data_IF_312653176182
#
_entry.id   IF_312653176182
#
_cell.length_a   1.000
_cell.length_b   1.000
_cell.length_c   1.000
_cell.angle_alpha   90.00
_cell.angle_beta   90.00
_cell.angle_gamma   90.00
#
_symmetry.space_group_name_H-M   'P 1'
#
loop_
_entity.id
_entity.type
_entity.pdbx_description
1 polymer ?
#
# COMPACT_ATOMS: atom_id res chain seq x y z
N UNK A 1 -9.07 15.89 -2.20
CA UNK A 1 -8.66 14.17 -2.00
C UNK A 1 -9.58 13.93 -2.41
N UNK A 2 -9.84 13.02 -3.74
CA UNK A 2 -11.02 12.09 -4.09
C UNK A 2 -10.37 10.82 -3.88
N UNK A 3 -11.36 10.20 -2.46
CA UNK A 3 -11.43 8.82 -1.85
C UNK A 3 -12.40 7.81 -2.67
N UNK A 4 -12.17 7.24 -3.32
CA UNK A 4 -12.92 6.34 -4.16
C UNK A 4 -13.42 4.89 -3.46
N UNK A 5 -14.29 5.87 -1.93
CA UNK A 5 -14.62 4.35 -1.36
C UNK A 5 -16.02 3.43 -1.55
N UNK A 6 -16.79 3.62 -3.21
CA UNK A 6 -17.69 3.43 -3.32
C UNK A 6 -17.64 3.15 -5.20
N UNK A 7 -16.90 3.98 -6.07
CA UNK A 7 -16.44 3.68 -7.50
C UNK A 7 -15.41 2.91 -7.54
N UNK A 8 -14.95 2.79 -8.62
CA UNK A 8 -13.91 1.70 -8.66
C UNK A 8 -12.92 2.89 -9.38
N UNK A 9 -11.98 2.51 -7.76
CA UNK A 9 -10.91 3.55 -8.47
C UNK A 9 -9.96 3.15 -9.39
N UNK A 10 -10.28 4.35 -10.38
CA UNK A 10 -9.32 4.33 -11.84
C UNK A 10 -8.34 4.95 -12.00
N UNK A 11 -6.86 4.61 -12.29
CA UNK A 11 -5.63 5.38 -12.80
C UNK A 11 -5.83 5.86 -13.51
N UNK A 12 -5.23 7.52 -13.01
CA UNK A 12 -4.83 8.68 -13.54
C UNK A 12 -4.88 8.95 -15.26
N UNK A 13 -6.20 8.43 -16.08
CA UNK A 13 -5.27 8.29 -17.68
C UNK A 13 -5.22 9.49 -18.47
N UNK A 14 -4.44 10.15 -17.78
CA UNK A 14 -3.80 11.67 -18.20
C UNK A 14 -1.99 11.14 -17.98
N UNK A 15 -2.18 10.16 -16.90
CA UNK A 15 -1.10 9.38 -16.78
C UNK A 15 -0.47 8.26 -17.74
N UNK A 16 -0.82 7.12 -17.50
CA UNK A 16 -1.46 5.81 -18.45
C UNK A 16 -3.00 5.37 -17.87
N UNK A 17 -3.27 4.59 -19.15
CA UNK A 17 -4.41 3.97 -19.15
C UNK A 17 -3.99 2.63 -18.57
N UNK A 18 -4.24 1.54 -17.64
CA UNK A 18 -4.09 0.78 -16.89
C UNK A 18 -5.23 -0.55 -16.22
N UNK A 19 -5.49 -1.55 -16.19
CA UNK A 19 -6.15 -2.11 -15.66
C UNK A 19 -5.97 -2.67 -13.93
N UNK A 20 -4.37 -2.40 -13.93
CA UNK A 20 -3.87 -2.55 -12.69
C UNK A 20 -5.24 -1.58 -11.35
N UNK A 21 -5.12 -1.98 -10.09
CA UNK A 21 -5.39 -1.38 -9.06
C UNK A 21 -4.69 -0.99 -8.12
N UNK A 22 -3.99 0.03 -7.75
CA UNK A 22 -3.00 0.39 -6.35
C UNK A 22 -4.14 0.17 -5.47
N UNK A 23 -3.70 0.16 -4.08
CA UNK A 23 -4.68 0.68 -2.64
C UNK A 23 -5.04 2.32 -2.96
N UNK A 24 -3.63 2.76 -3.17
CA UNK A 24 -3.53 3.99 -3.07
C UNK A 24 -2.83 4.88 -4.57
N UNK A 25 -3.15 5.74 -5.40
CA UNK A 25 -2.56 6.75 -5.97
C UNK A 25 -2.63 8.17 -5.62
N UNK A 26 -1.50 8.86 -5.55
CA UNK A 26 -1.40 10.13 -5.07
C UNK A 26 -0.17 10.56 -6.30
N UNK A 27 -0.66 11.85 -7.01
CA UNK A 27 -0.16 12.57 -8.05
C UNK A 27 -0.40 13.97 -7.94
N UNK A 28 0.70 14.77 -8.76
CA UNK A 28 0.81 16.24 -9.09
C UNK A 28 0.90 16.43 -10.45
N UNK A 29 0.04 16.82 -11.20
CA UNK A 29 0.49 17.26 -12.83
C UNK A 29 1.20 18.60 -12.67
N UNK A 30 1.00 18.87 -11.79
CA UNK A 30 2.39 20.32 -11.79
C UNK A 30 3.38 19.96 -11.64
N UNK A 31 3.78 18.80 -10.89
CA UNK A 31 4.88 18.49 -10.25
C UNK A 31 5.55 17.62 -11.37
N UNK A 32 4.56 16.94 -11.91
CA UNK A 32 4.96 15.61 -12.31
C UNK A 32 5.33 14.42 -11.44
N UNK A 33 4.60 14.29 -10.49
CA UNK A 33 4.63 13.30 -9.52
C UNK A 33 3.61 11.96 -9.65
N UNK A 34 3.88 11.13 -9.25
CA UNK A 34 3.45 9.81 -9.42
C UNK A 34 4.03 9.35 -7.96
N UNK A 35 2.85 8.69 -7.28
CA UNK A 35 3.15 7.76 -6.17
C UNK A 35 2.24 6.52 -6.24
N UNK A 36 2.61 5.36 -6.49
CA UNK A 36 1.39 4.24 -6.33
C UNK A 36 1.93 3.69 -5.16
N UNK A 37 1.15 3.29 -4.76
CA UNK A 37 1.37 2.82 -3.21
C UNK A 37 0.13 1.45 -2.89
N UNK A 38 0.84 0.15 -2.17
CA UNK A 38 0.29 -0.88 -2.08
C UNK A 38 0.71 -1.72 -0.56
N UNK A 39 -0.56 -1.73 0.06
CA UNK A 39 -0.48 -2.27 1.26
C UNK A 39 -0.21 -4.03 1.14
N UNK A 40 0.70 -4.49 1.84
CA UNK A 40 0.64 -5.64 2.06
C UNK A 40 0.80 -5.93 3.62
N UNK A 41 0.22 -7.46 4.04
CA UNK A 41 0.47 -7.62 5.67
C UNK A 41 0.92 -9.19 5.42
N UNK A 42 2.46 -9.28 5.38
CA UNK A 42 3.02 -10.17 5.23
C UNK A 42 3.40 -10.61 6.92
N UNK A 43 3.84 -12.36 7.00
CA UNK A 43 4.10 -12.94 8.31
C UNK A 43 5.74 -12.11 8.66
N UNK A 44 6.13 -11.78 9.35
CA UNK A 44 6.94 -10.84 9.61
C UNK A 44 8.73 -11.36 8.73
N UNK A 45 8.87 -12.50 8.68
CA UNK A 45 10.00 -13.38 8.05
C UNK A 45 10.23 -12.70 5.90
N UNK A 46 8.55 -12.82 5.92
CA UNK A 46 8.52 -12.91 4.47
C UNK A 46 8.17 -11.40 3.93
N UNK A 47 8.55 -9.83 5.21
CA UNK A 47 8.60 -8.54 4.86
C UNK A 47 9.42 -8.27 3.24
N UNK A 48 10.47 -8.83 3.19
CA UNK A 48 11.80 -8.33 2.47
C UNK A 48 11.08 -9.09 0.82
N UNK A 49 10.67 -10.37 0.13
CA UNK A 49 9.90 -10.77 -0.59
C UNK A 49 8.40 -10.41 -0.38
N UNK A 50 7.85 -9.75 0.43
CA UNK A 50 6.69 -8.62 0.09
C UNK A 50 6.56 -7.74 -0.55
N UNK A 51 7.37 -6.98 -0.20
CA UNK A 51 8.24 -5.51 -0.80
C UNK A 51 8.40 -5.92 -2.14
N UNK A 52 9.54 -6.88 -2.00
CA UNK A 52 10.20 -7.06 -3.96
C UNK A 52 8.96 -6.97 -4.88
N UNK A 53 8.34 -8.22 -4.32
CA UNK A 53 7.19 -8.84 -5.03
C UNK A 53 5.70 -7.85 -5.74
N UNK A 54 5.93 -6.97 -4.45
CA UNK A 54 4.81 -5.46 -4.86
C UNK A 54 5.26 -4.62 -5.54
N UNK A 55 6.56 -4.29 -5.26
CA UNK A 55 7.44 -2.87 -6.36
C UNK A 55 7.28 -3.32 -7.67
N UNK A 56 7.60 -4.89 -7.90
CA UNK A 56 7.71 -5.56 -9.06
C UNK A 56 6.12 -5.32 -9.87
N UNK A 57 5.05 -5.59 -9.26
CA UNK A 57 3.74 -5.41 -9.72
C UNK A 57 3.49 -4.10 -10.49
N UNK A 58 3.85 -3.29 -10.20
CA UNK A 58 4.01 -1.88 -11.02
C UNK A 58 5.20 -0.93 -11.57
N UNK A 59 6.12 -2.13 -11.51
CA UNK A 59 7.62 -1.25 -12.19
C UNK A 59 7.39 -1.11 -13.51
N UNK A 60 6.43 -1.45 -14.86
CA UNK A 60 6.33 -1.74 -16.08
C UNK A 60 5.60 -0.26 -15.88
N UNK A 61 4.53 0.13 -15.21
CA UNK A 61 3.51 1.39 -15.09
C UNK A 61 4.36 2.44 -14.74
N UNK A 62 5.44 2.32 -13.87
CA UNK A 62 6.21 3.61 -13.20
C UNK A 62 7.30 3.73 -14.27
N UNK A 63 7.75 2.72 -15.20
CA UNK A 63 8.64 3.13 -15.90
C UNK A 63 7.80 3.56 -17.34
N UNK A 64 6.75 3.54 -17.49
CA UNK A 64 6.13 4.06 -18.55
C UNK A 64 5.23 5.21 -18.22
N UNK A 65 5.48 5.79 -17.21
CA UNK A 65 5.05 6.89 -16.36
C UNK A 65 6.77 8.19 -16.38
N UNK A 66 7.47 7.11 -16.52
CA UNK A 66 9.00 7.83 -16.43
C UNK A 66 9.04 8.60 -17.89
N UNK A 67 9.10 7.70 -18.70
CA UNK A 67 9.00 7.61 -20.60
C UNK A 67 7.92 8.64 -20.90
N UNK A 68 6.70 8.87 -20.19
CA UNK A 68 5.86 10.24 -19.97
C UNK A 68 6.23 11.19 -19.56
N UNK A 69 7.28 11.30 -19.14
CA UNK A 69 7.96 12.40 -18.18
C UNK A 69 7.44 13.03 -16.97
N UNK A 70 7.09 12.09 -16.25
CA UNK A 70 6.84 11.67 -14.77
C UNK A 70 7.97 11.26 -13.93
N UNK A 71 7.83 11.10 -12.35
CA UNK A 71 8.54 10.90 -11.61
C UNK A 71 7.94 9.74 -10.97
N UNK A 72 7.85 8.89 -11.30
CA UNK A 72 6.97 7.71 -10.90
C UNK A 72 8.05 6.72 -9.34
N UNK A 73 7.23 6.76 -8.42
CA UNK A 73 7.32 5.54 -7.38
C UNK A 73 6.69 4.52 -7.03
N UNK A 74 7.11 3.85 -6.93
CA UNK A 74 6.37 2.68 -6.36
C UNK A 74 6.83 2.02 -4.53
N UNK A 75 5.69 2.50 -4.09
CA UNK A 75 6.03 2.67 -2.37
C UNK A 75 5.07 1.56 -1.90
N UNK A 76 5.55 0.00 -1.78
CA UNK A 76 4.58 -0.88 -0.93
C UNK A 76 4.77 -0.66 0.58
N UNK A 77 3.40 -0.74 0.97
CA UNK A 77 3.70 -0.11 2.85
C UNK A 77 3.18 -1.92 3.33
N UNK A 78 4.49 -2.68 4.07
CA UNK A 78 4.57 -4.15 4.74
C UNK A 78 3.84 -3.23 6.38
N UNK A 79 3.33 -4.03 6.65
CA UNK A 79 2.56 -4.24 8.11
C UNK A 79 2.49 -5.97 8.41
N UNK A 80 3.61 -5.87 9.17
CA UNK A 80 3.68 -7.08 9.67
C UNK A 80 2.40 -8.29 10.24
N UNK A 81 1.68 -9.46 10.13
CA UNK A 81 0.46 -9.75 10.97
C UNK A 81 0.64 -9.86 12.23
N UNK A 82 1.31 -9.56 13.04
CA UNK A 82 1.52 -9.72 13.94
C UNK A 82 1.78 -8.28 15.02
N UNK A 83 1.69 -7.36 13.84
CA UNK A 83 1.97 -5.97 14.15
C UNK A 83 2.99 -5.20 14.33
N UNK A 84 3.82 -6.30 13.55
CA UNK A 84 5.58 -5.41 12.93
C UNK A 84 5.13 -4.11 12.05
N UNK A 85 5.68 -2.93 11.92
CA UNK A 85 5.43 -2.35 10.98
C UNK A 85 6.72 -1.79 10.35
N UNK A 86 7.34 -2.45 9.52
CA UNK A 86 8.85 -1.90 8.51
C UNK A 86 9.44 -0.88 8.03
N UNK A 87 10.51 -0.57 8.29
CA UNK A 87 10.64 0.96 8.02
C UNK A 87 10.49 1.35 6.68
N UNK A 88 10.40 0.64 5.60
CA UNK A 88 9.72 1.18 4.33
C UNK A 88 8.64 1.73 4.22
N UNK A 89 7.66 1.34 5.78
CA UNK A 89 6.38 1.91 5.70
C UNK A 89 6.46 3.41 6.68
N UNK A 90 7.56 3.47 7.62
CA UNK A 90 7.49 4.15 8.35
C UNK A 90 8.40 5.43 7.57
N UNK A 91 9.43 5.12 6.50
CA UNK A 91 10.15 6.11 5.73
C UNK A 91 9.34 6.75 4.64
N UNK A 92 7.92 5.87 4.47
CA UNK A 92 6.88 6.81 3.07
C UNK A 92 6.39 7.38 4.19
N UNK A 93 5.37 7.29 5.34
CA UNK A 93 5.27 8.51 6.40
C UNK A 93 5.85 9.64 6.12
N UNK A 94 7.44 9.27 6.73
CA UNK A 94 8.33 10.44 7.11
C UNK A 94 8.26 11.16 5.77
N UNK A 95 8.63 10.51 4.77
CA UNK A 95 8.34 11.04 3.02
C UNK A 95 7.21 12.25 2.73
N UNK A 96 5.92 11.75 3.53
CA UNK A 96 4.49 12.31 2.82
C UNK A 96 4.30 13.34 4.16
N UNK A 97 5.42 13.79 4.95
CA UNK A 97 5.09 14.69 6.09
C UNK A 97 4.54 14.47 7.22
N UNK A 98 4.75 13.19 7.58
CA UNK A 98 3.89 12.95 8.74
C UNK A 98 4.87 13.11 10.08
N UNK A 99 4.70 13.40 10.69
CA UNK A 99 5.63 13.74 11.64
C UNK A 99 4.99 13.32 13.68
N UNK A 100 5.99 13.79 14.35
CA UNK A 100 5.55 14.20 16.11
C UNK A 100 4.69 13.30 16.52
N UNK A 101 3.39 13.20 17.21
CA UNK A 101 2.22 12.44 17.19
C UNK A 101 1.70 11.77 16.32
N UNK A 102 1.26 12.45 15.27
CA UNK A 102 0.68 12.18 14.42
C UNK A 102 1.33 10.41 13.93
N UNK A 103 2.61 10.81 13.79
CA UNK A 103 3.68 9.71 13.17
C UNK A 103 3.64 8.32 14.36
N UNK A 104 3.65 9.04 15.84
CA UNK A 104 3.27 7.84 16.68
C UNK A 104 2.11 7.07 16.62
N UNK A 105 1.06 7.97 16.67
CA UNK A 105 -0.21 7.46 16.33
C UNK A 105 -0.88 6.57 15.13
N UNK A 106 0.10 7.03 13.99
CA UNK A 106 -0.56 6.29 12.42
C UNK A 106 0.10 4.75 12.49
N UNK A 107 1.45 4.78 13.17
CA UNK A 107 1.99 3.50 13.30
C UNK A 107 1.54 2.64 14.15
N UNK A 108 0.94 3.36 15.34
CA UNK A 108 0.10 2.48 16.71
C UNK A 108 -1.06 1.88 15.97
N UNK A 109 -1.25 2.94 15.02
CA UNK A 109 -2.67 2.36 14.32
C UNK A 109 -2.79 1.01 13.23
N UNK A 110 -1.74 1.21 12.61
CA UNK A 110 -1.47 0.40 11.41
C UNK A 110 -0.96 -1.22 11.95
N UNK A 111 -0.01 -0.73 13.59
CA UNK A 111 0.32 -2.51 14.01
C UNK A 111 -0.69 -3.13 14.14
N UNK A 112 -2.01 -2.24 15.45
CA UNK A 112 -3.26 -2.40 16.32
C UNK A 112 -3.74 -2.95 15.31
N UNK A 113 -3.82 -2.38 13.99
CA UNK A 113 -4.84 -2.77 13.21
C UNK A 113 -4.65 -4.10 12.41
N UNK A 114 -3.28 -4.70 11.74
CA UNK A 114 -2.96 -6.13 11.36
C UNK A 114 -3.09 -7.20 12.57
N UNK A 115 -2.94 -6.56 13.50
CA UNK A 115 -2.53 -7.88 14.53
C UNK A 115 -3.89 -8.21 15.35
N UNK A 116 -5.28 -7.25 15.50
CA UNK A 116 -6.47 -7.29 15.74
C UNK A 116 -6.91 -7.95 14.79
N UNK A 117 -6.33 -8.10 13.29
CA UNK A 117 -7.17 -8.31 11.63
C UNK A 117 -6.66 -9.89 11.65
N UNK A 118 -5.69 -10.20 11.87
CA UNK A 118 -4.93 -11.33 12.00
C UNK A 118 -5.36 -12.75 12.77
N UNK A 119 -5.56 -11.71 13.98
CA UNK A 119 -5.74 -12.62 15.54
C UNK A 119 -7.67 -13.06 14.92
N UNK A 120 -8.38 -11.92 14.92
CA UNK A 120 -9.23 -12.55 13.70
C UNK A 120 -9.85 -13.68 13.19
N UNK A 121 -8.68 -13.19 12.00
CA UNK A 121 -8.88 -14.73 10.98
C UNK A 121 -8.49 -15.92 11.77
N UNK A 122 -7.34 -15.70 12.39
CA UNK A 122 -6.88 -16.87 12.96
C UNK A 122 -8.12 -17.49 13.97
N UNK A 123 -8.93 -17.02 14.85
CA UNK A 123 -9.83 -17.40 15.48
C UNK A 123 -11.40 -17.91 14.60
N UNK A 124 -11.16 -17.46 13.47
CA UNK A 124 -11.88 -18.11 12.63
C UNK A 124 -11.71 -18.79 11.61
N UNK A 125 -10.56 -19.26 11.47
CA UNK A 125 -10.11 -20.42 10.52
C UNK A 125 -10.57 -21.54 10.91
N UNK A 126 -11.62 -21.81 11.54
CA UNK A 126 -12.26 -23.33 11.54
C UNK A 126 -14.09 -23.14 10.83
N UNK A 127 -14.09 -21.83 11.09
CA UNK A 127 -16.09 -21.22 10.82
C UNK A 127 -15.86 -21.82 9.51
N UNK A 128 -17.40 -23.00 9.27
CA UNK A 128 -17.76 -23.65 8.26
C UNK A 128 -18.63 -22.20 7.21
N UNK A 129 -18.24 -21.15 7.51
CA UNK A 129 -18.83 -20.57 6.10
C UNK A 129 -17.66 -20.05 5.75
N UNK A 130 -16.47 -20.30 5.59
CA UNK A 130 -15.14 -19.99 5.35
C UNK A 130 -14.70 -21.17 3.83
N UNK A 131 -15.43 -22.28 4.27
CA UNK A 131 -15.79 -23.73 3.57
C UNK A 131 -16.35 -23.28 1.78
N UNK A 132 -15.44 -23.16 1.22
CA UNK A 132 -15.66 -22.91 -0.83
C UNK A 132 -17.34 -23.39 -0.66
N UNK A 133 -18.06 -22.81 -1.47
CA UNK A 133 -19.60 -23.59 -1.30
C UNK A 133 -19.08 -24.45 -2.80
#
# INVERSE_FOLDING_TARGET
MQVDLEQRLIFPPEIITTNLRPDLVLWSTSQKLLFIVELTVPWEAAVGEAYERKRLKYSDIAAEAEQRGWRAQVLPVEVGCRGFVATSTTKLLKGMGVRGQAFRQAVKSMSEAAERSSSWLWIKRKDPNWAAK
#
